data_IF_499798237881
#
_entry.id   IF_499798237881
#
_cell.length_a   1.000
_cell.length_b   1.000
_cell.length_c   1.000
_cell.angle_alpha   90.00
_cell.angle_beta   90.00
_cell.angle_gamma   90.00
#
_symmetry.space_group_name_H-M   'P 1'
#
loop_
_entity.id
_entity.type
_entity.pdbx_description
1 polymer ?
2 non-polymer ?
3 non-polymer ?
4 non-polymer ?
5 non-polymer ?
6 non-polymer ?
7 non-polymer ?
8 water ?
#
# COMPACT_ATOMS: atom_id res chain seq x y z
N UNK A 1 -2.43 20.30 -4.00
CA UNK A 1 -1.82 21.58 -3.43
C UNK A 1 -2.76 22.05 -2.33
N UNK A 2 -2.17 22.73 -1.32
CA UNK A 2 -2.90 23.12 -0.11
C UNK A 2 -4.02 24.12 -0.46
N UNK A 3 -5.05 24.14 0.38
CA UNK A 3 -6.10 25.18 0.26
C UNK A 3 -5.55 26.57 0.63
N UNK A 8 -10.55 24.28 3.52
CA UNK A 8 -10.02 22.93 3.63
C UNK A 8 -9.89 22.25 2.26
N UNK A 9 -8.76 21.63 2.04
CA UNK A 9 -8.53 20.90 0.81
C UNK A 9 -9.12 19.50 0.99
N UNK A 10 -9.53 18.88 -0.12
CA UNK A 10 -9.81 17.41 -0.11
C UNK A 10 -8.52 16.73 0.36
N UNK A 11 -8.67 15.76 1.24
CA UNK A 11 -7.51 15.05 1.81
C UNK A 11 -7.57 13.57 1.44
N UNK A 12 -6.48 13.12 0.80
CA UNK A 12 -6.42 11.75 0.30
C UNK A 12 -5.22 11.05 0.94
N UNK A 13 -5.48 9.95 1.60
CA UNK A 13 -4.43 9.06 2.14
C UNK A 13 -4.17 7.96 1.09
N UNK A 14 -2.90 7.77 0.73
CA UNK A 14 -2.51 6.80 -0.27
C UNK A 14 -1.60 5.81 0.43
N UNK A 15 -2.00 4.55 0.45
CA UNK A 15 -1.16 3.50 1.03
C UNK A 15 0.13 3.36 0.20
N UNK A 16 1.19 2.83 0.82
CA UNK A 16 2.43 2.60 0.13
C UNK A 16 2.51 1.18 -0.37
N UNK A 17 2.64 0.20 0.53
CA UNK A 17 2.78 -1.20 0.09
C UNK A 17 1.49 -1.64 -0.60
N UNK A 18 1.66 -2.21 -1.79
CA UNK A 18 0.52 -2.74 -2.56
C UNK A 18 -0.23 -1.72 -3.36
N UNK A 19 0.18 -0.47 -3.29
CA UNK A 19 -0.50 0.64 -3.98
C UNK A 19 0.50 1.50 -4.73
N UNK A 20 1.54 1.97 -4.01
CA UNK A 20 2.64 2.65 -4.65
C UNK A 20 3.82 1.73 -4.95
N UNK A 21 4.15 0.89 -3.98
CA UNK A 21 5.30 0.00 -4.03
C UNK A 21 4.87 -1.45 -4.16
N UNK A 22 5.50 -2.16 -5.10
CA UNK A 22 5.11 -3.53 -5.41
C UNK A 22 5.69 -4.56 -4.44
N UNK A 23 5.07 -4.64 -3.29
CA UNK A 23 5.41 -5.59 -2.24
C UNK A 23 5.30 -7.03 -2.73
N UNK A 24 4.23 -7.35 -3.44
CA UNK A 24 3.99 -8.76 -3.83
C UNK A 24 5.01 -9.23 -4.87
N UNK A 25 5.27 -8.41 -5.87
CA UNK A 25 6.23 -8.79 -6.92
C UNK A 25 7.66 -8.79 -6.37
N UNK A 26 7.98 -7.84 -5.48
CA UNK A 26 9.30 -7.79 -4.91
C UNK A 26 9.52 -8.99 -4.02
N UNK A 27 8.52 -9.34 -3.22
CA UNK A 27 8.60 -10.53 -2.37
C UNK A 27 8.87 -11.76 -3.22
N UNK A 28 8.05 -11.96 -4.26
CA UNK A 28 8.18 -13.21 -5.04
C UNK A 28 9.55 -13.29 -5.71
N UNK A 29 10.03 -12.22 -6.27
CA UNK A 29 11.34 -12.21 -6.94
C UNK A 29 12.44 -12.58 -5.97
N UNK A 30 12.46 -11.93 -4.80
CA UNK A 30 13.49 -12.22 -3.81
C UNK A 30 13.35 -13.58 -3.19
N UNK A 31 12.13 -14.01 -2.95
CA UNK A 31 11.91 -15.35 -2.41
C UNK A 31 12.48 -16.41 -3.38
N UNK A 32 12.16 -16.27 -4.65
CA UNK A 32 12.62 -17.32 -5.63
C UNK A 32 14.13 -17.32 -5.74
N UNK A 33 14.74 -16.16 -5.71
CA UNK A 33 16.20 -16.01 -5.76
C UNK A 33 16.89 -16.60 -4.55
N UNK A 34 16.34 -16.41 -3.35
CA UNK A 34 17.00 -16.89 -2.13
C UNK A 34 16.70 -18.38 -1.84
N UNK A 35 15.52 -18.82 -2.26
CA UNK A 35 15.02 -20.14 -1.97
C UNK A 35 14.57 -20.84 -3.28
N UNK A 36 15.52 -21.03 -4.21
CA UNK A 36 15.17 -21.53 -5.54
C UNK A 36 14.62 -22.97 -5.58
N UNK A 37 14.85 -23.78 -4.55
CA UNK A 37 14.29 -25.14 -4.55
C UNK A 37 13.00 -25.27 -3.77
N UNK A 38 12.44 -24.15 -3.31
CA UNK A 38 11.18 -24.23 -2.61
C UNK A 38 10.02 -23.95 -3.58
N UNK A 39 8.84 -24.50 -3.29
CA UNK A 39 7.67 -24.09 -4.05
C UNK A 39 7.32 -22.64 -3.67
N UNK A 40 6.56 -22.02 -4.53
CA UNK A 40 6.15 -20.61 -4.36
C UNK A 40 4.71 -20.43 -4.85
N UNK A 41 4.18 -19.23 -4.66
CA UNK A 41 2.82 -18.87 -5.07
C UNK A 41 2.94 -17.85 -6.17
N UNK A 42 2.52 -18.23 -7.38
CA UNK A 42 2.48 -17.26 -8.47
C UNK A 42 1.50 -16.14 -8.05
N UNK A 43 1.77 -14.92 -8.52
CA UNK A 43 0.94 -13.76 -8.14
C UNK A 43 -0.53 -13.97 -8.42
N UNK A 44 -0.84 -14.51 -9.62
CA UNK A 44 -2.23 -14.72 -9.96
C UNK A 44 -2.94 -15.68 -8.99
N UNK A 45 -2.16 -16.51 -8.29
CA UNK A 45 -2.71 -17.47 -7.32
C UNK A 45 -2.72 -17.00 -5.87
N UNK A 46 -2.30 -15.76 -5.63
CA UNK A 46 -2.32 -15.24 -4.28
C UNK A 46 -3.75 -15.03 -3.79
N UNK A 47 -4.01 -15.43 -2.55
CA UNK A 47 -5.30 -15.24 -1.90
C UNK A 47 -5.05 -14.85 -0.44
N UNK A 48 -5.74 -13.80 -0.02
CA UNK A 48 -5.68 -13.29 1.34
C UNK A 48 -4.46 -12.42 1.56
N UNK A 49 -4.67 -11.45 2.43
CA UNK A 49 -3.66 -10.40 2.59
C UNK A 49 -2.30 -10.89 3.02
N UNK A 50 -2.24 -11.88 3.88
CA UNK A 50 -1.01 -12.27 4.56
C UNK A 50 -0.24 -13.29 3.74
N UNK A 51 0.83 -12.82 3.09
CA UNK A 51 1.70 -13.70 2.28
C UNK A 51 2.14 -14.92 3.09
N UNK A 52 2.55 -14.72 4.34
CA UNK A 52 3.18 -15.84 5.05
C UNK A 52 2.17 -16.93 5.39
N UNK A 53 0.91 -16.55 5.53
CA UNK A 53 -0.14 -17.56 5.83
C UNK A 53 -0.34 -18.48 4.66
N UNK A 54 -0.36 -17.95 3.45
CA UNK A 54 -0.53 -18.80 2.29
C UNK A 54 0.70 -19.68 2.06
N UNK A 55 1.90 -19.12 2.31
CA UNK A 55 3.14 -19.88 2.14
C UNK A 55 3.22 -20.99 3.20
N UNK A 56 2.76 -20.70 4.40
CA UNK A 56 2.78 -21.66 5.48
C UNK A 56 1.95 -22.91 5.22
N UNK A 57 0.83 -22.75 4.53
CA UNK A 57 -0.06 -23.89 4.14
C UNK A 57 0.51 -24.84 3.02
N UNK A 58 1.42 -24.15 2.25
CA UNK A 58 2.09 -24.73 1.07
C UNK A 58 3.14 -25.76 1.46
N UNK A 59 3.93 -25.45 2.49
CA UNK A 59 4.95 -26.38 3.00
C UNK A 59 5.41 -25.96 4.39
N UNK A 60 5.65 -26.92 5.31
CA UNK A 60 6.18 -26.57 6.63
C UNK A 60 7.49 -25.79 6.59
N UNK A 61 7.60 -24.75 7.40
CA UNK A 61 8.81 -23.92 7.44
C UNK A 61 8.79 -22.74 6.47
N UNK A 62 7.86 -22.75 5.50
CA UNK A 62 7.87 -21.70 4.50
C UNK A 62 7.41 -20.37 5.00
N UNK A 63 6.59 -20.32 6.04
CA UNK A 63 6.23 -19.02 6.62
C UNK A 63 7.50 -18.33 7.13
N UNK A 64 8.39 -19.04 7.80
CA UNK A 64 9.59 -18.43 8.36
C UNK A 64 10.52 -17.97 7.26
N UNK A 65 10.59 -18.74 6.17
CA UNK A 65 11.39 -18.33 5.05
C UNK A 65 10.80 -17.06 4.42
N UNK A 66 9.48 -17.00 4.24
CA UNK A 66 8.84 -15.80 3.70
C UNK A 66 9.16 -14.59 4.56
N UNK A 67 9.04 -14.73 5.86
CA UNK A 67 9.32 -13.63 6.79
C UNK A 67 10.71 -13.07 6.59
N UNK A 68 11.68 -13.97 6.38
CA UNK A 68 13.05 -13.57 6.24
C UNK A 68 13.24 -12.65 5.05
N UNK A 69 12.38 -12.73 4.05
CA UNK A 69 12.52 -11.85 2.87
C UNK A 69 12.21 -10.39 3.25
N UNK A 70 11.09 -10.12 3.91
CA UNK A 70 10.78 -8.72 4.25
C UNK A 70 11.53 -8.17 5.39
N UNK A 71 12.16 -9.02 6.21
CA UNK A 71 13.04 -8.56 7.28
C UNK A 71 14.45 -8.21 6.78
N UNK A 72 14.76 -8.54 5.53
CA UNK A 72 16.08 -8.31 5.00
C UNK A 72 16.32 -6.86 4.59
N UNK A 73 17.56 -6.43 4.79
CA UNK A 73 17.99 -5.13 4.33
C UNK A 73 17.65 -5.00 2.85
N UNK A 74 17.21 -3.80 2.47
CA UNK A 74 16.91 -3.43 1.07
C UNK A 74 15.67 -4.02 0.51
N UNK A 75 14.90 -4.79 1.28
CA UNK A 75 13.64 -5.29 0.76
C UNK A 75 12.73 -4.11 0.41
N UNK A 76 12.43 -3.27 1.38
CA UNK A 76 11.55 -2.12 1.12
C UNK A 76 12.17 -1.14 0.16
N UNK A 77 13.44 -0.83 0.29
CA UNK A 77 14.01 0.19 -0.56
C UNK A 77 13.98 -0.21 -2.05
N UNK A 78 14.17 -1.49 -2.34
CA UNK A 78 14.29 -1.98 -3.71
C UNK A 78 12.94 -2.32 -4.33
N UNK A 79 11.82 -2.13 -3.62
CA UNK A 79 10.53 -2.37 -4.26
C UNK A 79 10.34 -1.44 -5.46
N UNK A 80 9.82 -2.00 -6.53
CA UNK A 80 9.53 -1.19 -7.71
C UNK A 80 8.20 -0.47 -7.54
N UNK A 81 8.06 0.73 -8.11
CA UNK A 81 6.73 1.37 -8.14
C UNK A 81 5.77 0.59 -8.98
N UNK A 82 4.52 0.56 -8.57
CA UNK A 82 3.48 0.04 -9.45
C UNK A 82 3.34 0.93 -10.68
N UNK A 83 2.95 0.30 -11.82
CA UNK A 83 2.77 1.13 -13.02
C UNK A 83 1.78 2.27 -12.77
N UNK A 84 2.17 3.46 -13.20
CA UNK A 84 1.37 4.63 -13.05
C UNK A 84 1.31 5.30 -11.71
N UNK A 85 1.86 4.64 -10.68
CA UNK A 85 1.67 5.16 -9.31
C UNK A 85 2.37 6.49 -9.06
N UNK A 86 3.61 6.59 -9.50
CA UNK A 86 4.37 7.82 -9.27
C UNK A 86 3.76 8.99 -10.06
N UNK A 87 3.40 8.71 -11.32
CA UNK A 87 2.82 9.77 -12.15
C UNK A 87 1.47 10.21 -11.57
N UNK A 88 0.65 9.24 -11.13
CA UNK A 88 -0.68 9.56 -10.61
C UNK A 88 -0.62 10.42 -9.31
N UNK A 89 0.22 9.97 -8.38
CA UNK A 89 0.29 10.67 -7.12
C UNK A 89 0.93 12.08 -7.30
N UNK A 90 1.92 12.20 -8.17
CA UNK A 90 2.47 13.54 -8.46
C UNK A 90 1.39 14.46 -9.04
N UNK A 91 0.58 13.91 -9.96
CA UNK A 91 -0.47 14.75 -10.52
C UNK A 91 -1.49 15.09 -9.46
N UNK A 92 -1.89 14.08 -8.66
CA UNK A 92 -2.89 14.28 -7.63
C UNK A 92 -2.45 15.37 -6.66
N UNK A 93 -1.18 15.31 -6.22
CA UNK A 93 -0.68 16.28 -5.26
C UNK A 93 -0.65 17.72 -5.80
N UNK A 94 -0.53 17.85 -7.10
CA UNK A 94 -0.50 19.15 -7.77
C UNK A 94 -1.90 19.76 -8.02
N UNK A 95 -2.95 18.99 -7.81
CA UNK A 95 -4.32 19.49 -8.06
C UNK A 95 -4.69 20.53 -7.02
N UNK A 96 -5.45 21.54 -7.46
CA UNK A 96 -5.95 22.52 -6.52
C UNK A 96 -6.78 21.86 -5.45
N UNK A 97 -6.68 22.39 -4.22
CA UNK A 97 -7.55 21.95 -3.12
C UNK A 97 -7.46 20.44 -2.89
N UNK A 98 -6.23 19.91 -2.96
CA UNK A 98 -6.03 18.48 -2.79
C UNK A 98 -4.72 18.25 -2.02
N UNK A 99 -4.83 17.69 -0.83
CA UNK A 99 -3.69 17.35 0.00
C UNK A 99 -3.54 15.83 0.04
N UNK A 100 -2.38 15.37 -0.35
CA UNK A 100 -2.08 13.94 -0.41
C UNK A 100 -1.06 13.55 0.66
N UNK A 101 -1.37 12.52 1.43
CA UNK A 101 -0.45 11.93 2.37
C UNK A 101 -0.20 10.49 2.01
N UNK A 102 1.04 10.02 2.16
CA UNK A 102 1.34 8.61 2.04
C UNK A 102 1.21 8.02 3.42
N UNK A 103 0.22 7.15 3.63
CA UNK A 103 -0.11 6.62 4.95
C UNK A 103 0.16 5.14 4.96
N UNK A 104 1.26 4.77 5.64
CA UNK A 104 1.89 3.50 5.51
C UNK A 104 2.15 2.86 6.87
N UNK A 105 1.90 1.56 6.98
CA UNK A 105 2.21 0.85 8.20
C UNK A 105 3.50 0.09 8.06
N UNK A 106 4.52 0.42 8.87
CA UNK A 106 5.78 -0.30 8.82
C UNK A 106 5.64 -1.65 9.50
N UNK A 107 6.48 -2.60 9.10
CA UNK A 107 6.57 -3.86 9.84
C UNK A 107 7.12 -3.63 11.24
N UNK A 108 6.88 -4.64 12.09
CA UNK A 108 7.28 -4.54 13.50
C UNK A 108 8.82 -4.48 13.63
N UNK A 109 9.54 -5.21 12.78
CA UNK A 109 11.01 -5.18 12.75
C UNK A 109 11.43 -3.83 12.15
N UNK A 110 11.93 -2.95 13.00
CA UNK A 110 12.13 -1.53 12.65
C UNK A 110 13.53 -1.19 12.18
N UNK A 111 14.44 -2.17 12.11
CA UNK A 111 15.81 -1.82 11.79
C UNK A 111 15.94 -1.12 10.43
N UNK A 112 15.25 -1.64 9.41
CA UNK A 112 15.42 -1.13 8.06
C UNK A 112 14.16 -0.45 7.53
N UNK A 113 12.98 -0.93 7.90
CA UNK A 113 11.75 -0.59 7.16
C UNK A 113 11.42 0.91 7.20
N UNK A 114 11.33 1.54 8.39
CA UNK A 114 11.02 2.97 8.38
C UNK A 114 12.03 3.75 7.57
N UNK A 115 13.34 3.57 7.81
CA UNK A 115 14.35 4.29 7.05
C UNK A 115 14.15 4.11 5.55
N UNK A 116 13.99 2.87 5.15
CA UNK A 116 13.94 2.60 3.72
C UNK A 116 12.69 3.19 3.07
N UNK A 117 11.59 3.29 3.82
CA UNK A 117 10.42 3.93 3.29
C UNK A 117 10.61 5.41 3.02
N UNK A 118 11.27 6.13 3.95
CA UNK A 118 11.62 7.53 3.69
C UNK A 118 12.54 7.63 2.48
N UNK A 119 13.55 6.77 2.43
CA UNK A 119 14.49 6.80 1.30
C UNK A 119 13.77 6.53 -0.03
N UNK A 120 12.79 5.64 -0.02
CA UNK A 120 12.03 5.28 -1.25
C UNK A 120 11.22 6.47 -1.71
N UNK A 121 10.55 7.14 -0.77
CA UNK A 121 9.78 8.33 -1.12
C UNK A 121 10.70 9.42 -1.67
N UNK A 122 11.86 9.67 -1.04
CA UNK A 122 12.77 10.66 -1.59
C UNK A 122 13.16 10.30 -3.02
N UNK A 123 13.45 9.06 -3.27
CA UNK A 123 13.89 8.57 -4.59
C UNK A 123 12.85 8.83 -5.66
N UNK A 124 11.59 8.47 -5.39
CA UNK A 124 10.53 8.56 -6.43
C UNK A 124 9.74 9.83 -6.44
N UNK A 125 9.60 10.51 -5.31
CA UNK A 125 8.84 11.72 -5.23
C UNK A 125 9.58 13.00 -4.90
N UNK A 126 10.82 12.86 -4.47
CA UNK A 126 11.65 13.98 -4.12
C UNK A 126 11.62 14.41 -2.69
N UNK A 127 12.64 15.17 -2.27
CA UNK A 127 12.71 15.65 -0.92
C UNK A 127 11.48 16.31 -0.39
N UNK A 128 10.78 17.13 -1.21
CA UNK A 128 9.69 17.88 -0.63
C UNK A 128 8.51 16.99 -0.25
N UNK A 129 8.44 15.81 -0.85
CA UNK A 129 7.33 14.89 -0.55
C UNK A 129 7.49 14.17 0.77
N UNK A 130 8.69 14.24 1.37
CA UNK A 130 8.89 13.58 2.68
C UNK A 130 7.95 14.16 3.72
N UNK A 131 7.55 15.43 3.57
CA UNK A 131 6.58 16.10 4.48
C UNK A 131 5.22 15.43 4.53
N UNK A 132 4.93 14.61 3.48
CA UNK A 132 3.60 14.02 3.31
C UNK A 132 3.53 12.60 3.85
N UNK A 133 4.59 12.09 4.49
CA UNK A 133 4.60 10.72 4.99
C UNK A 133 4.02 10.62 6.39
N UNK A 134 3.11 9.66 6.56
CA UNK A 134 2.53 9.33 7.87
C UNK A 134 2.77 7.84 8.10
N UNK A 135 3.62 7.47 9.06
CA UNK A 135 3.84 6.07 9.44
C UNK A 135 2.97 5.77 10.66
N UNK A 136 2.11 4.75 10.52
CA UNK A 136 1.22 4.36 11.60
C UNK A 136 0.77 2.96 11.38
N UNK A 137 0.58 2.21 12.46
CA UNK A 137 -0.07 0.89 12.42
C UNK A 137 -1.59 1.01 12.57
N UNK A 138 -2.07 2.21 12.73
CA UNK A 138 -3.52 2.46 12.86
C UNK A 138 -3.92 3.62 11.96
N UNK A 139 -4.52 3.28 10.83
CA UNK A 139 -4.90 4.28 9.86
C UNK A 139 -6.25 4.93 10.22
N UNK A 140 -7.00 4.29 11.13
CA UNK A 140 -8.30 4.81 11.52
C UNK A 140 -8.22 6.12 12.29
N UNK A 141 -7.06 6.38 12.92
CA UNK A 141 -6.86 7.60 13.68
C UNK A 141 -6.35 8.75 12.79
N UNK A 142 -6.14 8.51 11.50
CA UNK A 142 -5.77 9.56 10.57
C UNK A 142 -7.02 10.01 9.85
N UNK A 143 -7.32 11.30 9.91
CA UNK A 143 -8.54 11.80 9.31
C UNK A 143 -8.31 12.27 7.89
N UNK A 144 -9.28 11.95 7.01
CA UNK A 144 -9.18 12.30 5.64
C UNK A 144 -10.52 12.02 4.95
N UNK A 145 -10.60 12.46 3.70
CA UNK A 145 -11.80 12.11 2.88
C UNK A 145 -11.76 10.74 2.24
N UNK A 146 -10.57 10.30 1.87
CA UNK A 146 -10.34 9.05 1.17
C UNK A 146 -9.11 8.34 1.73
N UNK A 147 -9.16 7.02 1.72
CA UNK A 147 -7.99 6.16 1.95
C UNK A 147 -7.97 5.15 0.82
N UNK A 148 -6.91 5.15 0.01
CA UNK A 148 -6.73 4.23 -1.11
C UNK A 148 -5.74 3.16 -0.66
N UNK A 149 -6.19 1.93 -0.48
CA UNK A 149 -5.41 0.93 0.26
C UNK A 149 -5.88 -0.47 -0.16
N UNK A 150 -4.95 -1.39 -0.43
CA UNK A 150 -5.28 -2.74 -0.88
C UNK A 150 -5.71 -3.72 0.20
N UNK A 151 -5.67 -3.34 1.47
CA UNK A 151 -6.06 -4.25 2.52
C UNK A 151 -7.58 -4.20 2.66
N UNK A 152 -8.26 -5.36 2.69
CA UNK A 152 -9.76 -5.25 2.76
C UNK A 152 -10.31 -4.72 4.07
N UNK A 153 -9.69 -5.13 5.16
CA UNK A 153 -10.11 -4.81 6.51
C UNK A 153 -9.21 -3.81 7.16
N UNK A 154 -9.62 -2.56 7.23
CA UNK A 154 -8.80 -1.52 7.83
C UNK A 154 -9.46 -1.09 9.15
N UNK A 155 -8.83 -1.50 10.22
CA UNK A 155 -9.41 -1.33 11.57
C UNK A 155 -8.42 -0.78 12.55
N UNK A 156 -8.91 -0.33 13.71
CA UNK A 156 -8.07 0.27 14.70
C UNK A 156 -8.89 0.92 15.78
N UNK A 157 -8.33 1.93 16.43
CA UNK A 157 -8.90 2.53 17.61
C UNK A 157 -10.12 3.40 17.36
N UNK A 158 -10.31 3.87 16.15
CA UNK A 158 -11.41 4.73 15.80
C UNK A 158 -12.48 3.89 15.12
N UNK A 159 -13.66 3.68 15.76
CA UNK A 159 -14.67 2.82 15.14
C UNK A 159 -15.38 3.41 13.91
N UNK A 160 -15.37 4.74 13.77
CA UNK A 160 -15.97 5.42 12.64
C UNK A 160 -14.97 6.36 12.01
N UNK A 161 -14.05 5.80 11.21
CA UNK A 161 -13.10 6.66 10.52
C UNK A 161 -13.77 7.69 9.59
N UNK A 162 -13.13 8.84 9.40
CA UNK A 162 -13.68 9.88 8.58
C UNK A 162 -13.56 9.62 7.10
N UNK A 163 -12.58 8.79 6.71
CA UNK A 163 -12.36 8.54 5.28
C UNK A 163 -13.32 7.44 4.75
N UNK A 164 -13.55 7.53 3.46
CA UNK A 164 -14.05 6.40 2.68
C UNK A 164 -12.82 5.58 2.23
N UNK A 165 -12.88 4.29 2.54
CA UNK A 165 -11.85 3.36 2.08
C UNK A 165 -12.18 2.87 0.68
N UNK A 166 -11.34 3.22 -0.28
CA UNK A 166 -11.40 2.74 -1.64
C UNK A 166 -10.39 1.60 -1.74
N UNK A 167 -10.85 0.40 -2.08
CA UNK A 167 -9.99 -0.77 -2.14
C UNK A 167 -9.19 -0.78 -3.42
N UNK A 168 -7.87 -0.70 -3.30
CA UNK A 168 -7.00 -0.77 -4.45
C UNK A 168 -6.80 -2.23 -4.81
N UNK A 169 -7.05 -2.59 -6.08
CA UNK A 169 -6.98 -3.99 -6.45
C UNK A 169 -5.54 -4.52 -6.35
N UNK A 170 -5.46 -5.75 -5.84
CA UNK A 170 -4.23 -6.55 -5.82
C UNK A 170 -4.62 -7.99 -6.13
N UNK A 171 -3.66 -8.83 -6.51
CA UNK A 171 -4.05 -10.22 -6.78
C UNK A 171 -4.73 -10.87 -5.60
N UNK A 172 -4.25 -10.54 -4.36
CA UNK A 172 -4.79 -11.13 -3.19
C UNK A 172 -6.24 -10.79 -2.87
N UNK A 173 -6.73 -9.65 -3.44
CA UNK A 173 -8.06 -9.19 -3.11
C UNK A 173 -9.00 -9.15 -4.36
N UNK A 174 -8.51 -9.50 -5.55
CA UNK A 174 -9.22 -9.19 -6.78
C UNK A 174 -10.56 -9.92 -6.88
N UNK A 175 -10.70 -11.07 -6.21
CA UNK A 175 -11.92 -11.85 -6.32
C UNK A 175 -12.92 -11.49 -5.29
N UNK A 176 -12.56 -10.62 -4.32
CA UNK A 176 -13.44 -10.30 -3.19
C UNK A 176 -14.63 -9.50 -3.53
N UNK A 177 -15.78 -10.05 -3.19
CA UNK A 177 -16.96 -9.26 -3.22
C UNK A 177 -17.01 -8.33 -2.02
N UNK A 178 -17.22 -7.06 -2.26
CA UNK A 178 -17.35 -6.03 -1.22
C UNK A 178 -18.84 -5.72 -0.93
N UNK A 179 -19.14 -5.35 0.31
CA UNK A 179 -20.46 -4.84 0.73
C UNK A 179 -20.77 -3.46 0.12
N UNK A 180 -21.84 -3.39 -0.69
CA UNK A 180 -22.21 -2.04 -1.16
C UNK A 180 -22.29 -1.08 0.07
N UNK A 181 -21.90 0.20 -0.05
CA UNK A 181 -21.47 0.84 -1.27
C UNK A 181 -19.95 0.92 -1.35
N UNK A 182 -19.23 -0.06 -0.82
CA UNK A 182 -17.76 -0.05 -0.97
C UNK A 182 -17.34 -0.12 -2.43
N UNK A 183 -16.29 0.59 -2.81
CA UNK A 183 -15.81 0.57 -4.17
C UNK A 183 -14.29 0.37 -4.29
N UNK A 184 -13.82 0.22 -5.52
CA UNK A 184 -12.42 -0.07 -5.84
C UNK A 184 -11.77 0.92 -6.76
N UNK A 185 -10.44 0.98 -6.66
CA UNK A 185 -9.63 1.57 -7.68
C UNK A 185 -8.83 0.44 -8.25
N UNK A 186 -9.07 0.12 -9.53
CA UNK A 186 -8.53 -1.11 -10.11
C UNK A 186 -7.03 -1.14 -10.31
N UNK A 187 -6.47 0.02 -10.61
CA UNK A 187 -5.09 0.29 -10.86
C UNK A 187 -4.95 1.78 -11.02
N UNK A 188 -3.71 2.28 -11.13
CA UNK A 188 -3.53 3.70 -11.32
C UNK A 188 -3.95 4.17 -12.70
N UNK A 189 -4.12 3.25 -13.65
CA UNK A 189 -4.70 3.62 -14.95
C UNK A 189 -6.18 3.86 -14.85
N UNK A 190 -6.85 3.34 -13.83
CA UNK A 190 -8.27 3.56 -13.58
C UNK A 190 -8.49 5.05 -13.21
N UNK A 191 -9.76 5.46 -13.18
CA UNK A 191 -10.11 6.87 -13.14
C UNK A 191 -10.18 7.37 -11.70
N UNK A 192 -8.96 7.59 -11.17
CA UNK A 192 -8.86 8.09 -9.81
C UNK A 192 -9.37 9.52 -9.64
N UNK A 193 -9.26 10.32 -10.70
CA UNK A 193 -9.79 11.69 -10.60
C UNK A 193 -11.28 11.71 -10.34
N UNK A 194 -12.01 10.80 -11.01
CA UNK A 194 -13.46 10.72 -10.80
C UNK A 194 -13.80 10.34 -9.39
N UNK A 195 -13.00 9.45 -8.77
CA UNK A 195 -13.25 9.12 -7.42
C UNK A 195 -13.00 10.32 -6.50
N UNK A 196 -11.88 11.03 -6.71
CA UNK A 196 -11.65 12.23 -5.89
C UNK A 196 -12.78 13.26 -6.04
N UNK A 197 -13.18 13.46 -7.28
CA UNK A 197 -14.19 14.48 -7.56
C UNK A 197 -15.53 14.17 -6.91
N UNK A 198 -15.85 12.90 -6.75
CA UNK A 198 -17.07 12.47 -6.09
C UNK A 198 -17.16 12.86 -4.61
N UNK A 199 -16.01 13.23 -4.02
CA UNK A 199 -15.94 13.59 -2.61
C UNK A 199 -15.84 15.09 -2.40
N UNK A 200 -15.71 15.84 -3.49
CA UNK A 200 -15.56 17.32 -3.40
C UNK A 200 -16.91 17.97 -3.22
N UNK A 201 -16.91 19.18 -2.62
CA UNK A 201 -18.15 19.97 -2.55
C UNK A 201 -18.75 20.32 -3.91
X LIG B 1 -3.40 -7.55 -10.04
X LIG B 1 -4.40 -8.71 -9.97
X LIG B 1 -3.75 -6.28 -9.37
X LIG B 1 -3.63 -10.40 -10.18
X LIG C 1 6.07 -23.39 -7.78
X LIG C 1 5.65 -24.04 -6.61
X LIG C 1 5.00 -23.29 -8.87
X LIG C 1 4.37 -24.55 -9.08
X LIG C 1 3.91 -22.32 -8.52
X LIG C 1 3.15 -21.90 -9.67
X LIG D 1 -1.74 7.15 -14.59
X LIG D 1 -0.55 7.39 -13.85
X LIG D 1 -2.95 7.86 -14.02
X LIG D 1 -2.60 9.27 -13.81
X LIG D 1 -4.10 7.55 -15.00
X LIG D 1 -5.44 7.41 -14.49
X LIG E 1 18.85 1.67 1.33
X LIG E 1 19.68 0.86 2.22
X LIG E 1 19.26 3.21 1.17
X LIG E 1 20.61 3.31 1.68
X LIG E 1 19.09 3.91 -0.16
X LIG E 1 20.11 4.72 -0.89
X LIG F 1 5.13 -8.61 10.95
X LIG F 1 4.18 -7.49 10.96
X LIG F 1 4.86 -6.17 11.09
X LIG F 1 3.16 -7.65 12.11
X LIG F 1 3.12 -7.45 9.48
X LIG F 1 2.31 -6.18 9.50
X LIG F 1 1.10 -6.19 10.17
X LIG F 1 0.33 -5.01 10.22
X LIG F 1 0.81 -3.84 9.64
X LIG F 1 2.00 -3.84 8.92
X LIG F 1 2.75 -5.02 8.88
X LIG F 1 3.86 -7.38 8.25
X LIG F 1 2.27 -8.55 9.41
X LIG F 1 2.74 -9.85 9.15
X LIG F 1 3.74 -9.80 8.01
X LIG F 1 2.92 -9.81 6.83
X LIG F 1 4.60 -8.55 7.86
X LIG F 1 4.83 -8.44 6.36
X LIG F 1 3.60 -9.23 5.79
X LIG F 1 2.75 -8.37 4.96
X LIG F 1 2.53 -7.04 5.28
X LIG F 1 2.17 -8.89 3.85
X LIG F 1 2.21 -10.14 3.56
X LIG F 1 1.50 -8.04 3.01
X LIG F 1 1.41 -6.68 3.25
X LIG F 1 0.85 -6.06 2.32
X LIG F 1 1.87 -6.17 4.49
X LIG F 1 1.77 -4.79 4.98
X LIG F 1 1.48 -3.72 4.38
X LIG F 1 1.48 -2.39 5.04
X LIG F 1 0.11 -1.45 4.51
X LIG F 1 0.11 -1.39 2.95
X LIG F 1 0.33 -0.03 5.02
X LIG F 1 -1.18 -2.04 5.03
X LIG G 1 0.33 17.74 -1.30
X LIG G 1 -0.83 17.24 -1.86
X LIG G 1 -0.01 19.01 -0.54
X LIG G 1 -1.04 19.82 -1.20
X LIG H 1 -1.08 -2.06 1.32
X LIG I 1 -12.56 -1.22 5.44
#
# INVERSE_FOLDING_TARGET
>A
SNAASGGRALRVLVDMDGVLADFEGGFLRKFRARFPDQPFIALEDRRGFWVSEQYGRLRPGLSEKAISIWESKNFFFELEPLPGAVEAVKEMASLQNTDVFICTSPIKMFKYCPYEKYAWVEKYFGPDFLEQIVLTRDKTVVSADLLIDDRPDITGAEPTPSWEHVLFTACHNQHLQLQPPRRRLHSWADDWKAILDSKRPC
>B hetero
1 BME C1 C2 O1 S2
>C hetero
1 GOL C1 O1 C2 O2 C3 O3
>D hetero
1 GOL C1 O1 C2 O2 C3 O3
>E hetero
1 GOL C1 O1 C2 O2 C3 O3
>F hetero
1 O84 OP2 P OP1 OP3 CAB C2 CAA C9 C10 C11 C12 O3' O7 C5' C4' O4' C3' C2' C1' N9 C4 C8 O2 N1 C6 O6 C5 C17 C18 C19 P2 O11 O9 O10
>G hetero
1 EDO C1 O1 C2 O2
>H hetero
1 MG MG
>I hetero
1 K K
#
